data_IF_405438782873
#
_entry.id   IF_405438782873
#
_cell.length_a   1.000
_cell.length_b   1.000
_cell.length_c   1.000
_cell.angle_alpha   90.00
_cell.angle_beta   90.00
_cell.angle_gamma   90.00
#
_symmetry.space_group_name_H-M   'P 1'
#
loop_
_entity.id
_entity.type
_entity.pdbx_description
1 polymer ?
#
# COMPACT_ATOMS: atom_id res chain seq x y z
N UNK A 1 -3.99 2.95 16.59
CA UNK A 1 -4.49 2.07 15.34
C UNK A 1 -3.52 1.35 14.41
N UNK A 2 -3.37 0.23 14.22
CA UNK A 2 -2.17 0.02 13.12
C UNK A 2 -2.84 -1.02 11.98
N UNK A 3 -2.81 -0.73 10.77
CA UNK A 3 -3.64 -1.75 9.75
C UNK A 3 -2.36 -1.45 9.08
N UNK A 4 -2.50 -2.91 7.65
CA UNK A 4 -1.25 -3.37 6.80
C UNK A 4 -2.55 -3.16 5.60
N UNK A 5 -1.55 -2.40 4.41
CA UNK A 5 -2.56 -2.11 3.37
C UNK A 5 -1.74 -2.45 2.26
N UNK A 6 -1.94 -3.50 1.44
CA UNK A 6 -1.48 -3.86 -0.14
C UNK A 6 -1.86 -2.59 -0.78
N UNK A 7 -0.73 -2.13 -1.19
CA UNK A 7 -1.31 -1.06 -2.23
C UNK A 7 0.67 -1.16 -3.69
N UNK A 8 -1.11 -0.36 -4.53
CA UNK A 8 0.04 -0.41 -5.88
C UNK A 8 0.35 0.90 -6.49
N UNK A 9 1.39 1.56 -7.32
CA UNK A 9 2.03 2.56 -7.16
C UNK A 9 1.31 3.22 -8.64
N UNK A 10 0.62 2.25 -9.55
CA UNK A 10 0.12 2.92 -10.64
C UNK A 10 -1.63 2.24 -10.74
N UNK A 11 -2.13 2.18 -9.22
CA UNK A 11 -3.55 1.92 -8.94
C UNK A 11 -4.02 3.35 -8.35
N UNK A 12 -5.01 4.22 -9.29
CA UNK A 12 -5.73 5.33 -9.06
C UNK A 12 -6.34 5.48 -7.70
N UNK A 13 -7.01 4.45 -6.50
CA UNK A 13 -7.33 4.11 -5.72
C UNK A 13 -6.56 4.23 -4.26
N UNK A 14 -4.99 3.59 -4.43
CA UNK A 14 -4.09 3.77 -3.77
C UNK A 14 -3.39 4.79 -4.02
N UNK A 15 -3.03 6.06 -5.01
CA UNK A 15 -2.78 7.47 -4.97
C UNK A 15 -3.72 8.30 -4.39
N UNK A 16 -4.57 8.28 -4.69
CA UNK A 16 -5.99 8.82 -3.97
C UNK A 16 -5.87 8.45 -2.01
N UNK A 17 -5.61 7.00 -1.72
CA UNK A 17 -5.72 6.76 -0.09
C UNK A 17 -4.23 7.28 0.67
N UNK A 18 -3.39 7.64 -0.70
CA UNK A 18 -2.06 8.13 -0.24
C UNK A 18 -1.81 9.12 0.38
N UNK A 19 -2.81 10.21 -0.72
CA UNK A 19 -3.10 11.67 -0.67
C UNK A 19 -4.18 12.45 0.32
N UNK A 20 -4.85 11.30 0.96
CA UNK A 20 -5.43 11.68 2.27
C UNK A 20 -4.52 10.91 3.72
N UNK A 21 -3.16 10.46 3.13
CA UNK A 21 -2.42 10.21 4.62
C UNK A 21 -2.43 10.21 5.46
N UNK A 22 -2.59 11.87 5.82
CA UNK A 22 -2.45 12.82 7.11
C UNK A 22 -3.73 12.38 7.31
N UNK A 23 -5.04 12.43 6.90
CA UNK A 23 -5.95 12.29 7.68
C UNK A 23 -6.12 11.00 8.44
N UNK A 24 -5.84 9.48 7.53
CA UNK A 24 -5.74 8.48 8.90
C UNK A 24 -4.86 8.72 9.47
N UNK A 25 -2.92 9.31 9.45
CA UNK A 25 -3.00 9.37 10.80
C UNK A 25 -3.18 10.71 11.43
N UNK A 26 -3.86 11.80 11.17
CA UNK A 26 -4.81 12.46 12.37
C UNK A 26 -5.55 11.90 13.38
N UNK A 27 -6.31 10.57 12.92
CA UNK A 27 -7.31 9.98 13.38
C UNK A 27 -6.54 8.69 14.13
N UNK A 28 -5.27 8.75 14.40
CA UNK A 28 -4.37 8.02 15.07
C UNK A 28 -4.30 6.87 14.34
N UNK A 29 -4.28 6.41 13.42
CA UNK A 29 -4.56 5.43 12.60
C UNK A 29 -2.57 5.10 11.48
N UNK A 30 -2.65 4.52 12.27
CA UNK A 30 -0.76 3.96 11.60
C UNK A 30 -0.68 2.97 10.30
N UNK A 31 -0.86 3.43 8.85
CA UNK A 31 -0.34 2.45 7.62
C UNK A 31 0.67 1.95 7.39
N UNK A 32 0.68 0.39 7.34
CA UNK A 32 2.06 0.14 7.27
C UNK A 32 1.76 -0.73 5.70
N UNK A 33 2.27 -0.29 4.63
CA UNK A 33 2.57 -0.56 3.21
C UNK A 33 2.89 -1.84 2.71
N UNK A 34 2.32 -2.58 2.21
CA UNK A 34 2.81 -3.95 1.57
C UNK A 34 2.64 -3.47 0.03
N UNK A 35 3.38 -4.33 -0.18
CA UNK A 35 3.78 -3.78 -2.01
C UNK A 35 2.54 -5.05 -2.65
N UNK A 36 2.08 -4.76 -3.56
CA UNK A 36 1.40 -5.50 -4.47
C UNK A 36 0.86 -5.23 -5.60
N UNK A 37 1.58 -4.94 -6.38
CA UNK A 37 2.41 -4.44 -8.15
C UNK A 37 0.87 -5.53 -8.74
N UNK A 38 -0.04 -5.40 -9.35
CA UNK A 38 -1.49 -5.48 -9.62
C UNK A 38 -1.45 -6.26 -10.92
N UNK A 39 -0.04 -5.75 -11.90
CA UNK A 39 0.32 -6.13 -13.16
C UNK A 39 1.26 -7.62 -13.14
N UNK A 40 1.66 -7.95 -12.15
CA UNK A 40 2.89 -9.14 -11.63
C UNK A 40 3.88 -8.56 -10.81
N UNK A 41 4.94 -9.38 -11.08
CA UNK A 41 6.27 -9.55 -10.71
C UNK A 41 7.21 -8.66 -11.62
N UNK A 42 7.02 -8.73 -13.20
CA UNK A 42 7.68 -8.37 -14.64
C UNK A 42 6.98 -7.57 -15.03
N UNK A 43 6.23 -6.12 -14.23
CA UNK A 43 5.66 -5.46 -14.62
C UNK A 43 6.74 -3.98 -14.23
N UNK A 44 6.13 -2.84 -15.21
CA UNK A 44 6.36 -1.48 -14.74
C UNK A 44 6.08 -1.48 -13.29
N UNK A 45 4.71 -1.34 -13.17
CA UNK A 45 4.23 -0.97 -11.44
C UNK A 45 5.42 -1.78 -10.33
N UNK A 46 6.22 -2.91 -10.64
CA UNK A 46 6.77 -4.25 -9.95
C UNK A 46 8.34 -3.15 -10.13
N UNK A 47 8.67 -3.19 -10.48
CA UNK A 47 9.87 -2.12 -11.00
C UNK A 47 10.09 -0.89 -10.47
N UNK A 48 8.68 0.01 -10.36
CA UNK A 48 8.35 1.28 -9.68
C UNK A 48 8.46 1.14 -8.21
N UNK A 49 7.93 0.12 -7.51
CA UNK A 49 7.35 -0.11 -6.27
C UNK A 49 9.06 -1.22 -5.69
N UNK A 50 9.56 -1.63 -5.97
CA UNK A 50 10.93 -2.01 -5.80
C UNK A 50 11.76 -0.64 -5.66
N UNK A 51 11.82 0.12 -6.52
CA UNK A 51 12.79 1.09 -6.15
C UNK A 51 12.12 2.10 -5.06
N UNK A 52 11.21 2.33 -4.99
CA UNK A 52 10.72 2.70 -3.54
C UNK A 52 11.47 2.22 -2.01
N UNK A 53 11.14 0.52 -2.04
CA UNK A 53 11.48 -0.46 -1.28
C UNK A 53 13.57 -0.26 -0.95
N UNK A 54 14.28 0.22 -2.14
CA UNK A 54 15.63 -0.41 -1.92
C UNK A 54 15.91 1.15 -1.86
N UNK A 55 14.75 2.32 -2.32
CA UNK A 55 15.56 3.61 -1.45
C UNK A 55 15.86 4.03 -0.15
N UNK A 56 17.11 4.91 0.15
CA UNK A 56 17.46 5.29 1.32
C UNK A 56 16.38 6.12 1.87
N UNK A 57 15.37 6.39 1.46
CA UNK A 57 13.81 7.33 2.11
C UNK A 57 12.91 6.96 1.17
N UNK A 58 12.85 5.08 1.50
CA UNK A 58 11.18 4.66 1.31
C UNK A 58 9.79 5.62 0.79
N UNK A 59 9.96 6.13 1.94
CA UNK A 59 8.42 7.31 1.84
C UNK A 59 8.55 8.19 1.06
N UNK A 60 9.53 8.89 1.20
CA UNK A 60 9.65 9.81 0.12
C UNK A 60 9.26 9.71 -1.29
N UNK A 61 10.31 8.50 -1.65
CA UNK A 61 10.21 7.53 -2.85
C UNK A 61 8.73 7.19 -3.36
N UNK A 62 8.34 6.46 -2.45
CA UNK A 62 6.92 5.84 -2.53
C UNK A 62 5.94 7.29 -2.61
N UNK A 63 6.39 8.47 -1.55
CA UNK A 63 4.72 9.78 -2.25
C UNK A 63 5.21 9.94 -3.38
N UNK A 64 6.14 10.57 -3.98
CA UNK A 64 6.77 10.96 -5.18
C UNK A 64 6.39 10.01 -6.30
N UNK A 65 6.08 9.11 -6.07
CA UNK A 65 5.46 7.99 -7.10
C UNK A 65 4.22 8.05 -7.28
N UNK A 66 3.59 8.00 -5.99
CA UNK A 66 2.14 7.98 -5.68
C UNK A 66 1.90 9.33 -6.36
N UNK A 67 2.69 10.66 -6.20
CA UNK A 67 1.87 11.56 -7.04
C UNK A 67 2.16 11.84 -8.52
N UNK A 68 2.65 10.63 -9.08
CA UNK A 68 3.14 11.12 -10.23
C UNK A 68 4.72 11.30 -10.90
N UNK A 69 4.95 11.81 -9.92
CA UNK A 69 6.60 11.79 -10.50
C UNK A 69 6.94 11.28 -11.44
N UNK A 70 8.22 11.19 -12.02
CA UNK A 70 9.29 10.41 -12.84
C UNK A 70 9.81 9.17 -12.08
N UNK A 71 9.49 7.81 -12.28
CA UNK A 71 9.59 6.75 -10.81
C UNK A 71 11.37 6.62 -10.67
N UNK A 72 11.79 6.56 -9.95
CA UNK A 72 13.41 6.38 -9.65
C UNK A 72 13.22 5.01 -9.91
N UNK A 73 13.78 4.32 -9.93
CA UNK A 73 13.97 2.80 -10.90
C UNK A 73 15.09 2.49 -9.83
N UNK A 74 15.56 2.36 -8.81
CA UNK A 74 16.57 1.09 -8.28
C UNK A 74 16.37 0.18 -8.08
N UNK A 75 17.46 -0.52 -8.52
CA UNK A 75 17.09 -2.22 -8.20
C UNK A 75 17.95 -2.53 -7.11
N UNK A 76 18.09 -3.33 -6.32
CA UNK A 76 18.50 -3.92 -5.29
C UNK A 76 18.02 -5.43 -4.61
N UNK A 77 19.10 -6.47 -4.57
CA UNK A 77 18.83 -7.50 -4.39
C UNK A 77 17.93 -8.48 -3.60
N UNK A 78 17.96 -7.28 -2.33
CA UNK A 78 17.81 -7.60 -0.71
C UNK A 78 16.20 -6.48 -0.70
N UNK A 79 15.22 -7.24 -1.38
CA UNK A 79 13.86 -6.56 -1.44
C UNK A 79 12.64 -7.40 -1.13
N UNK A 80 11.59 -7.01 -0.15
CA UNK A 80 10.60 -7.72 0.26
C UNK A 80 9.47 -7.95 -0.84
N UNK A 81 9.75 -7.23 -2.06
CA UNK A 81 8.19 -7.05 -3.29
C UNK A 81 7.93 -8.33 -3.44
N UNK A 82 8.52 -8.84 -3.59
CA UNK A 82 8.08 -10.34 -4.02
C UNK A 82 7.55 -11.71 -3.46
N UNK A 83 8.07 -10.84 -2.06
CA UNK A 83 7.17 -12.10 -0.38
C UNK A 83 5.69 -11.75 -0.68
N UNK A 84 5.60 -9.78 -0.68
CA UNK A 84 4.76 -8.82 -0.53
C UNK A 84 3.39 -9.89 -1.32
N UNK A 85 4.03 -9.61 -2.37
CA UNK A 85 2.82 -9.83 -3.60
C UNK A 85 2.74 -11.50 -3.74
N UNK A 86 3.54 -12.25 -3.09
CA UNK A 86 3.21 -13.77 -2.87
C UNK A 86 2.47 -13.74 -1.77
N UNK A 87 2.71 -13.33 -0.40
CA UNK A 87 1.69 -13.52 0.39
C UNK A 87 0.48 -12.91 0.02
N UNK A 88 0.10 -11.56 -0.57
CA UNK A 88 -1.09 -11.23 -1.20
C UNK A 88 -2.14 -12.07 -1.67
N UNK A 89 -1.25 -12.60 -2.44
CA UNK A 89 -1.84 -13.98 -3.87
C UNK A 89 -2.71 -15.04 -2.76
N UNK A 90 -1.79 -15.71 -1.90
CA UNK A 90 -2.10 -16.22 -0.96
C UNK A 90 -3.48 -15.89 0.11
N UNK A 91 -3.31 -15.16 0.62
CA UNK A 91 -4.35 -14.10 0.88
C UNK A 91 -5.64 -14.02 0.68
N UNK A 92 -5.81 -14.06 -0.85
CA UNK A 92 -6.82 -13.99 -1.69
C UNK A 92 -6.92 -12.32 -2.17
N UNK A 93 -5.93 -11.50 -1.98
CA UNK A 93 -5.84 -10.06 -2.09
C UNK A 93 -5.93 -10.21 -3.71
N UNK A 94 -7.09 -9.62 -4.36
CA UNK A 94 -7.69 -9.31 -5.91
C UNK A 94 -7.70 -7.97 -6.61
N UNK A 95 -6.89 -6.74 -5.79
CA UNK A 95 -6.97 -5.52 -6.12
C UNK A 95 -6.41 -4.43 -4.74
N UNK A 96 -6.37 -3.76 -5.52
CA UNK A 96 -5.78 -2.45 -4.43
C UNK A 96 -6.48 -0.95 -4.70
N UNK A 97 -6.53 -0.59 -3.58
CA UNK A 97 -6.02 -0.65 -2.63
C UNK A 97 -6.70 -1.96 -1.51
N UNK A 98 -5.99 -2.72 -0.62
CA UNK A 98 -6.44 -4.07 0.52
C UNK A 98 -6.11 -3.61 1.67
N UNK A 99 -7.12 -3.57 2.65
CA UNK A 99 -6.89 -3.18 4.00
C UNK A 99 -6.59 -4.19 4.87
N UNK A 100 -6.03 -5.05 5.84
CA UNK A 100 -5.84 -5.89 6.49
C UNK A 100 -5.68 -4.90 7.76
N UNK A 101 -6.78 -5.40 9.08
CA UNK A 101 -7.31 -5.01 10.50
C UNK A 101 -6.00 -5.41 11.17
N UNK A 102 -6.23 -5.26 11.88
CA UNK A 102 -5.01 -5.68 13.02
C UNK A 102 -5.55 -7.79 13.89
N UNK A 103 -6.82 -6.99 13.68
CA UNK A 103 -7.26 -8.95 14.11
C UNK A 103 -7.83 -9.87 12.96
N UNK A 104 -7.38 -9.33 11.68
CA UNK A 104 -7.07 -10.23 10.20
C UNK A 104 -8.04 -10.03 9.66
N UNK A 105 -9.19 -9.56 9.43
CA UNK A 105 -10.30 -9.01 8.76
C UNK A 105 -9.25 -8.32 7.18
N UNK A 106 -10.32 -8.77 6.24
CA UNK A 106 -9.76 -7.78 5.35
C UNK A 106 -10.98 -6.81 4.72
N UNK A 107 -10.44 -5.91 4.52
CA UNK A 107 -11.45 -4.68 3.88
C UNK A 107 -10.54 -4.38 2.62
N UNK A 108 -11.61 -4.63 1.40
CA UNK A 108 -10.69 -4.92 0.57
C UNK A 108 -11.67 -3.36 -0.19
N UNK A 109 -10.42 -2.21 -1.22
CA UNK A 109 -10.92 -0.82 -1.91
C UNK A 109 -10.19 0.15 -0.68
N UNK A 110 -10.56 1.43 -1.53
CA UNK A 110 -10.68 2.71 -0.42
C UNK A 110 -11.66 2.52 -0.09
N UNK A 111 -11.23 3.02 1.27
CA UNK A 111 -12.23 3.99 2.32
C UNK A 111 -11.39 4.75 2.75
N UNK A 112 -12.55 6.05 2.80
CA UNK A 112 -11.98 7.11 3.73
C UNK A 112 -11.74 7.33 5.39
N UNK A 113 -10.84 7.99 6.00
CA UNK A 113 -10.44 7.51 6.81
C UNK A 113 -11.53 7.66 8.23
N UNK A 114 -12.41 8.95 7.70
CA UNK A 114 -13.49 8.12 9.12
C UNK A 114 -14.08 7.18 8.54
N UNK A 115 -14.76 6.64 7.36
CA UNK A 115 -15.60 5.43 7.39
C UNK A 115 -14.71 4.06 7.71
N UNK A 116 -13.39 4.47 7.61
CA UNK A 116 -12.21 3.45 7.56
C UNK A 116 -12.70 3.40 9.38
N UNK A 117 -12.80 3.92 10.14
CA UNK A 117 -12.44 4.05 11.44
C UNK A 117 -13.85 3.61 11.82
N UNK A 118 -14.67 4.16 11.65
CA UNK A 118 -16.61 3.87 11.95
C UNK A 118 -16.39 1.81 11.68
N UNK A 119 -16.18 1.44 10.68
CA UNK A 119 -15.71 0.08 10.57
C UNK A 119 -15.37 -0.84 10.67
N UNK A 120 -13.99 -0.34 11.45
CA UNK A 120 -12.76 -1.18 12.28
C UNK A 120 -13.61 -0.78 13.95
N UNK A 121 -13.98 0.39 14.40
CA UNK A 121 -14.77 0.06 16.06
C UNK A 121 -16.24 0.00 15.64
N UNK A 122 -17.05 -0.13 14.56
CA UNK A 122 -18.20 -0.89 14.73
C UNK A 122 -18.02 -2.24 14.45
N UNK A 123 -17.15 -2.92 15.00
CA UNK A 123 -16.74 -4.47 14.90
C UNK A 123 -16.70 -5.15 16.33
N UNK A 124 -17.14 -4.41 17.45
CA UNK A 124 -17.13 -4.94 18.77
C UNK A 124 -18.76 -5.45 19.07
#
# INVERSE_FOLDING_TARGET
MKLVVFTDVDCGYCRKFHSEIGQYNGLGITVNYVAFPRSGIESESFNKIVGAWCSKDAKNILTEQKKGSEPIIEQCEDHPVRKHFNLGQRIGITGTPAIVTSDGRLLPGYLPADELLLRIEGSE
#
